data_IF_245989461420
#
_entry.id   IF_245989461420
#
_cell.length_a   1.000
_cell.length_b   1.000
_cell.length_c   1.000
_cell.angle_alpha   90.00
_cell.angle_beta   90.00
_cell.angle_gamma   90.00
#
_symmetry.space_group_name_H-M   'P 1'
#
loop_
_entity.id
_entity.type
_entity.pdbx_description
1 polymer ?
#
# COMPACT_ATOMS: atom_id res chain seq x y z
N UNK A 1 47.62 -25.74 -46.54
CA UNK A 1 47.55 -24.76 -47.52
C UNK A 1 46.21 -24.29 -47.39
N UNK A 2 45.97 -23.01 -47.04
CA UNK A 2 44.93 -22.08 -47.29
C UNK A 2 43.59 -22.17 -46.50
N UNK A 3 43.12 -21.54 -45.30
CA UNK A 3 42.80 -20.08 -45.17
C UNK A 3 41.19 -19.80 -45.66
N UNK A 4 40.32 -19.09 -44.87
CA UNK A 4 39.13 -18.35 -45.81
C UNK A 4 37.79 -19.14 -44.84
N UNK A 5 37.09 -18.44 -43.21
CA UNK A 5 36.79 -16.98 -43.87
C UNK A 5 35.42 -16.98 -43.70
N UNK A 6 34.15 -16.58 -42.17
CA UNK A 6 32.69 -15.94 -42.40
C UNK A 6 31.85 -16.92 -41.05
N UNK A 7 32.12 -16.20 -40.11
CA UNK A 7 31.40 -15.01 -39.61
C UNK A 7 29.60 -15.14 -39.23
N UNK A 8 29.51 -15.07 -38.21
CA UNK A 8 27.54 -15.05 -38.28
C UNK A 8 27.66 -14.49 -36.50
N UNK A 9 27.38 -13.65 -36.13
CA UNK A 9 26.86 -12.55 -35.32
C UNK A 9 26.33 -13.30 -33.80
N UNK A 10 27.22 -12.72 -32.56
CA UNK A 10 26.38 -13.19 -31.74
C UNK A 10 25.68 -11.81 -31.00
N UNK A 11 24.51 -12.56 -29.81
CA UNK A 11 23.66 -11.56 -29.50
C UNK A 11 24.69 -11.74 -28.14
N UNK A 12 25.15 -10.65 -28.12
CA UNK A 12 25.46 -9.86 -26.36
C UNK A 12 25.03 -9.14 -25.64
N UNK A 13 24.63 -9.83 -24.53
CA UNK A 13 23.68 -9.84 -23.37
C UNK A 13 24.38 -8.93 -22.55
N UNK A 14 24.67 -8.05 -21.76
CA UNK A 14 25.21 -7.17 -21.14
C UNK A 14 25.85 -7.72 -19.89
N UNK A 15 26.72 -7.96 -19.27
CA UNK A 15 26.64 -8.80 -17.87
C UNK A 15 26.40 -7.25 -17.17
N UNK A 16 25.65 -7.15 -16.38
CA UNK A 16 25.46 -6.52 -15.07
C UNK A 16 26.66 -6.72 -13.98
N UNK A 17 27.29 -5.78 -13.99
CA UNK A 17 28.20 -5.01 -13.03
C UNK A 17 27.98 -5.41 -11.65
N UNK A 18 28.54 -6.34 -11.23
CA UNK A 18 28.23 -7.35 -9.73
C UNK A 18 29.26 -6.67 -8.68
N UNK A 19 29.32 -5.41 -8.02
CA UNK A 19 30.12 -5.19 -7.16
C UNK A 19 30.15 -6.73 -6.03
N UNK A 20 31.58 -6.70 -6.54
CA UNK A 20 31.72 -8.49 -5.34
C UNK A 20 32.50 -7.66 -4.13
N UNK A 21 32.19 -8.03 -2.98
CA UNK A 21 32.70 -8.04 -1.81
C UNK A 21 33.08 -9.04 -1.36
N UNK A 22 34.34 -9.20 -1.81
CA UNK A 22 35.27 -11.10 -0.91
C UNK A 22 35.11 -11.48 -0.06
N UNK A 23 34.32 -12.57 0.41
CA UNK A 23 34.47 -13.22 1.63
C UNK A 23 34.19 -14.79 1.48
N UNK A 24 34.96 -15.41 1.37
CA UNK A 24 35.19 -16.84 1.94
C UNK A 24 33.85 -17.54 1.04
N UNK A 25 34.60 -19.20 0.72
CA UNK A 25 33.93 -20.07 0.45
C UNK A 25 33.19 -21.31 0.94
N UNK A 26 31.93 -20.87 1.08
CA UNK A 26 30.42 -21.65 1.78
C UNK A 26 29.05 -21.11 1.40
N UNK A 27 28.74 -21.80 0.44
CA UNK A 27 27.21 -21.56 0.04
C UNK A 27 26.18 -20.54 0.59
N UNK A 28 26.52 -19.75 -0.75
CA UNK A 28 25.24 -18.67 -1.51
C UNK A 28 24.32 -19.32 -1.72
N UNK A 29 23.18 -19.94 -0.52
CA UNK A 29 21.89 -19.90 -0.77
C UNK A 29 21.54 -18.64 -0.74
N UNK A 30 20.75 -17.53 -1.88
CA UNK A 30 19.83 -16.92 -1.98
C UNK A 30 19.25 -16.96 -1.58
N UNK A 31 18.64 -17.28 -0.44
CA UNK A 31 17.32 -17.27 0.65
C UNK A 31 16.81 -16.25 0.20
N UNK A 32 15.61 -16.26 -0.66
CA UNK A 32 15.12 -15.19 -1.25
C UNK A 32 13.72 -14.63 0.12
N UNK A 33 14.10 -13.97 0.99
CA UNK A 33 13.20 -13.31 2.10
C UNK A 33 11.74 -13.38 2.08
N UNK A 34 11.81 -13.07 0.68
CA UNK A 34 9.98 -12.91 0.37
C UNK A 34 9.69 -14.26 0.61
N UNK A 35 10.02 -15.26 -0.33
CA UNK A 35 9.19 -16.16 -0.22
C UNK A 35 9.26 -17.21 1.33
N UNK A 36 9.57 -16.31 2.45
CA UNK A 36 9.39 -17.25 3.72
C UNK A 36 7.97 -16.23 4.66
N UNK A 37 6.96 -16.18 3.94
CA UNK A 37 5.86 -15.37 4.35
C UNK A 37 4.90 -15.44 3.14
N UNK A 38 3.72 -15.27 3.59
CA UNK A 38 2.36 -14.98 2.60
C UNK A 38 1.62 -13.71 2.04
N UNK A 39 2.90 -12.86 2.81
CA UNK A 39 2.60 -11.25 2.50
C UNK A 39 1.93 -10.62 1.25
N UNK A 40 2.40 -11.31 0.46
CA UNK A 40 2.45 -10.81 -1.24
C UNK A 40 1.19 -11.79 -1.61
N UNK A 41 0.96 -13.04 -1.05
CA UNK A 41 -0.63 -13.29 -1.33
C UNK A 41 -1.38 -12.43 -0.40
N UNK A 42 -1.64 -11.87 1.15
CA UNK A 42 -2.33 -11.38 1.26
C UNK A 42 -2.88 -9.75 0.82
N UNK A 43 -1.72 -9.42 0.02
CA UNK A 43 -2.19 -7.95 -0.23
C UNK A 43 -2.60 -8.46 -2.08
N UNK A 44 -2.63 -9.68 -2.85
CA UNK A 44 -3.40 -10.24 -3.73
C UNK A 44 -4.86 -10.12 -3.50
N UNK A 45 -5.29 -10.70 -2.19
CA UNK A 45 -6.38 -10.68 -1.45
C UNK A 45 -7.01 -9.59 -1.44
N UNK A 46 -6.44 -8.30 -0.99
CA UNK A 46 -7.02 -7.17 -0.74
C UNK A 46 -6.80 -6.32 -1.77
N UNK A 47 -5.85 -6.49 -3.24
CA UNK A 47 -6.64 -5.93 -4.49
C UNK A 47 -7.58 -6.67 -4.80
N UNK A 48 -8.04 -7.92 -4.37
CA UNK A 48 -9.17 -8.52 -5.14
C UNK A 48 -9.80 -7.69 -4.50
N UNK A 49 -10.38 -7.62 -3.42
CA UNK A 49 -11.13 -7.19 -2.37
C UNK A 49 -11.90 -5.91 -2.55
N UNK A 50 -10.94 -5.03 -3.20
CA UNK A 50 -10.92 -3.84 -3.67
C UNK A 50 -11.94 -3.52 -5.13
N UNK A 51 -10.77 -4.38 -5.89
CA UNK A 51 -11.79 -4.79 -7.40
C UNK A 51 -13.33 -5.25 -7.02
N UNK A 52 -13.36 -6.13 -6.10
CA UNK A 52 -15.03 -6.47 -6.20
C UNK A 52 -15.32 -5.97 -5.52
N UNK A 53 -15.21 -5.21 -4.32
CA UNK A 53 -16.24 -3.71 -4.20
C UNK A 53 -16.64 -2.56 -5.41
N UNK A 54 -15.46 -2.32 -5.80
CA UNK A 54 -15.89 -1.13 -7.15
C UNK A 54 -16.89 -2.21 -8.07
N UNK A 55 -16.88 -3.03 -8.03
CA UNK A 55 -17.94 -3.56 -9.70
C UNK A 55 -19.20 -3.50 -8.85
N UNK A 56 -19.39 -3.53 -7.74
CA UNK A 56 -20.74 -3.06 -7.32
C UNK A 56 -20.93 -1.53 -7.17
N UNK A 57 -19.95 -0.89 -6.59
CA UNK A 57 -20.44 0.62 -7.17
C UNK A 57 -20.69 0.74 -8.15
N UNK A 58 -19.71 0.73 -9.31
CA UNK A 58 -20.22 0.95 -10.75
C UNK A 58 -21.28 -0.03 -11.41
N UNK A 59 -21.63 -0.24 -10.85
CA UNK A 59 -22.89 -1.18 -11.18
C UNK A 59 -24.41 -0.35 -10.50
N UNK A 60 -23.79 0.80 -9.00
CA UNK A 60 -25.15 1.40 -8.83
C UNK A 60 -25.44 0.84 -7.70
N UNK A 61 -24.72 -0.44 -7.28
CA UNK A 61 -25.32 -1.27 -6.28
C UNK A 61 -24.81 -0.87 -4.79
N UNK A 62 -25.52 -1.62 -3.74
CA UNK A 62 -24.61 -1.31 -2.84
C UNK A 62 -23.10 -2.20 -2.24
N UNK A 63 -22.35 -1.92 -1.67
CA UNK A 63 -21.11 -2.55 -1.82
C UNK A 63 -21.05 -3.59 -0.70
N UNK A 64 -20.65 -4.72 -0.92
CA UNK A 64 -20.93 -5.93 0.04
C UNK A 64 -19.93 -5.48 1.12
N UNK A 65 -20.77 -5.70 2.42
CA UNK A 65 -19.75 -5.17 3.70
C UNK A 65 -19.31 -6.85 4.18
N UNK A 66 -17.94 -6.45 4.95
CA UNK A 66 -17.28 -7.81 5.41
C UNK A 66 -17.92 -7.81 7.11
N UNK A 67 -18.67 -9.24 7.16
CA UNK A 67 -19.42 -8.99 8.47
C UNK A 67 -18.28 -9.01 9.62
N UNK A 68 -19.47 -7.99 10.67
CA UNK A 68 -18.82 -7.81 11.63
C UNK A 68 -17.52 -6.46 11.66
N UNK A 69 -17.18 -5.95 10.23
CA UNK A 69 -16.41 -4.40 10.68
C UNK A 69 -16.89 -3.29 10.06
N UNK A 70 -18.17 -3.62 9.79
CA UNK A 70 -19.04 -2.36 9.16
C UNK A 70 -18.25 -1.54 7.84
N UNK A 71 -17.67 -2.35 7.53
CA UNK A 71 -16.86 -1.72 6.14
C UNK A 71 -16.95 -2.49 4.83
N UNK A 72 -16.99 -1.88 3.72
CA UNK A 72 -17.42 -2.84 2.71
C UNK A 72 -15.87 -3.81 1.99
N UNK A 73 -15.26 -4.56 1.22
CA UNK A 73 -14.40 -5.10 1.10
C UNK A 73 -13.14 -4.59 0.31
N UNK A 74 -13.84 -2.70 -0.10
CA UNK A 74 -13.09 -2.22 -0.68
C UNK A 74 -12.10 -1.22 0.36
N UNK A 75 -12.73 -0.74 1.80
CA UNK A 75 -12.44 -0.26 2.40
C UNK A 75 -11.34 -1.20 3.50
N UNK A 76 -11.75 -2.59 3.59
CA UNK A 76 -10.72 -3.62 4.31
C UNK A 76 -9.82 -3.64 3.61
N UNK A 77 -9.74 -4.11 2.14
CA UNK A 77 -8.44 -4.26 1.49
C UNK A 77 -7.65 -3.23 1.56
N UNK A 78 -7.82 -2.02 1.28
CA UNK A 78 -6.97 -0.41 1.40
C UNK A 78 -6.90 -0.63 2.82
N UNK A 79 -7.42 -0.40 4.25
CA UNK A 79 -6.66 -1.00 5.40
C UNK A 79 -5.84 -2.30 5.72
N UNK A 80 -6.11 -3.16 4.86
CA UNK A 80 -5.12 -4.38 4.72
C UNK A 80 -3.46 -3.87 4.66
N UNK A 81 -3.55 -3.23 3.28
CA UNK A 81 -2.50 -2.36 2.42
C UNK A 81 -2.02 -2.02 3.46
N UNK A 82 -2.72 -0.53 4.27
CA UNK A 82 -2.11 0.28 5.40
C UNK A 82 -1.23 -0.35 6.17
N UNK A 83 -1.76 -1.51 6.46
CA UNK A 83 -1.43 -2.15 8.06
C UNK A 83 0.17 -2.78 7.56
N UNK A 84 0.05 -3.49 6.26
CA UNK A 84 1.28 -4.24 5.80
C UNK A 84 2.46 -3.34 5.69
N UNK A 85 2.04 -2.16 4.84
CA UNK A 85 2.95 -1.37 4.36
C UNK A 85 3.63 -0.58 5.64
N UNK A 86 2.50 0.08 6.87
CA UNK A 86 3.58 0.56 7.64
C UNK A 86 4.02 -0.24 8.94
N UNK A 87 3.77 -2.11 8.72
CA UNK A 87 4.72 -2.81 9.15
C UNK A 87 6.09 -3.49 8.61
N UNK A 88 6.13 -3.42 7.37
CA UNK A 88 7.38 -3.62 6.43
C UNK A 88 8.20 -2.40 6.28
N UNK A 89 7.43 -1.15 6.21
CA UNK A 89 8.39 0.00 5.97
C UNK A 89 8.84 0.20 7.23
N UNK A 90 8.68 0.05 8.28
CA UNK A 90 8.92 0.22 9.51
C UNK A 90 10.28 -0.10 9.82
N UNK A 91 10.05 -2.00 9.54
CA UNK A 91 10.84 -3.14 9.77
C UNK A 91 11.89 -2.65 9.01
N UNK A 92 11.38 -2.50 7.41
CA UNK A 92 12.96 -1.87 6.70
C UNK A 92 13.98 -0.74 7.32
N UNK A 93 13.15 0.31 7.65
CA UNK A 93 13.19 1.62 8.07
C UNK A 93 14.41 1.52 9.16
N UNK A 94 14.20 0.15 9.99
CA UNK A 94 15.04 0.04 11.41
C UNK A 94 16.30 -0.76 10.91
N UNK A 95 16.22 -1.53 9.62
CA UNK A 95 17.38 -2.42 9.54
C UNK A 95 18.28 -1.40 8.01
N UNK A 96 17.55 -0.79 7.55
CA UNK A 96 18.35 0.24 6.57
C UNK A 96 19.27 1.19 7.45
N UNK A 97 20.38 0.98 6.77
CA UNK A 97 21.44 2.10 6.87
C UNK A 97 21.98 3.30 6.47
N UNK A 98 21.40 3.20 5.19
CA UNK A 98 21.49 4.24 3.92
C UNK A 98 20.10 4.51 3.52
N UNK A 99 19.24 5.95 3.84
CA UNK A 99 18.04 6.34 3.97
C UNK A 99 17.96 6.92 2.30
N UNK A 100 18.72 7.09 1.54
CA UNK A 100 18.74 7.04 -0.06
C UNK A 100 18.27 6.28 -1.41
N UNK A 101 19.00 5.46 -0.78
CA UNK A 101 18.91 3.80 -1.42
C UNK A 101 17.20 3.31 -0.97
N UNK A 102 17.05 3.68 0.49
CA UNK A 102 15.64 3.04 0.85
C UNK A 102 14.51 3.78 0.38
N UNK A 103 14.81 4.89 -0.03
CA UNK A 103 13.90 6.12 -0.76
C UNK A 103 13.67 5.36 -2.15
N UNK A 104 15.27 5.86 -2.70
CA UNK A 104 15.20 5.51 -4.37
C UNK A 104 14.14 4.12 -4.59
N UNK A 105 14.19 2.83 -4.06
CA UNK A 105 13.78 1.98 -3.79
C UNK A 105 12.46 1.94 -3.64
N UNK A 106 11.64 3.01 -2.75
CA UNK A 106 9.71 2.63 -2.92
C UNK A 106 9.41 3.89 -4.08
N UNK A 107 10.42 4.82 -4.44
CA UNK A 107 9.81 5.63 -5.19
C UNK A 107 9.72 4.52 -6.95
N UNK A 108 10.94 3.68 -6.93
CA UNK A 108 11.12 2.87 -8.45
C UNK A 108 10.19 1.71 -8.28
N UNK A 109 9.77 1.61 -7.00
CA UNK A 109 8.54 0.49 -7.01
C UNK A 109 7.20 1.48 -7.30
N UNK A 110 6.65 2.03 -6.94
CA UNK A 110 5.53 3.15 -7.18
C UNK A 110 5.02 4.00 -8.49
N UNK A 111 6.63 4.72 -8.99
CA UNK A 111 6.24 5.44 -9.61
C UNK A 111 6.16 4.95 -11.19
N UNK A 112 7.13 4.16 -11.69
CA UNK A 112 6.93 3.66 -13.01
C UNK A 112 5.69 3.02 -13.01
N UNK A 113 4.74 2.27 -12.80
CA UNK A 113 3.58 1.24 -12.29
C UNK A 113 2.74 2.63 -12.48
N UNK A 114 2.57 3.47 -12.01
CA UNK A 114 1.87 4.85 -11.91
C UNK A 114 1.83 6.15 -12.93
N UNK A 115 3.07 5.83 -13.43
CA UNK A 115 3.10 6.70 -15.30
C UNK A 115 2.79 5.83 -15.86
N UNK A 116 2.65 4.06 -15.77
CA UNK A 116 2.55 2.95 -16.89
C UNK A 116 0.68 3.71 -16.81
N UNK A 117 0.23 3.82 -15.91
CA UNK A 117 -1.65 3.28 -15.92
C UNK A 117 -2.04 5.02 -15.73
N UNK A 118 -1.46 5.99 -15.42
CA UNK A 118 -1.92 7.11 -15.33
C UNK A 118 -1.92 7.96 -17.39
N UNK A 119 -0.60 7.34 -17.75
CA UNK A 119 -0.75 7.57 -19.55
C UNK A 119 -1.54 6.61 -20.26
N UNK A 120 -1.88 5.34 -19.61
CA UNK A 120 -2.54 4.31 -20.38
C UNK A 120 -3.78 4.98 -20.68
N UNK A 121 -4.11 5.30 -19.57
CA UNK A 121 -5.76 5.46 -18.78
C UNK A 121 -5.72 6.64 -19.57
N UNK A 122 -5.54 7.63 -19.40
CA UNK A 122 -5.20 8.74 -20.29
C UNK A 122 -5.42 8.62 -21.71
N UNK A 123 -4.44 8.13 -22.56
CA UNK A 123 -4.21 7.96 -23.73
C UNK A 123 -5.85 7.21 -24.55
N UNK A 124 -6.00 6.27 -23.35
CA UNK A 124 -7.50 5.08 -23.57
C UNK A 124 -8.40 5.82 -24.05
N UNK A 125 -8.78 6.22 -23.13
CA UNK A 125 -9.95 8.02 -22.46
C UNK A 125 -10.28 9.02 -23.58
N UNK A 126 -8.56 9.27 -23.79
CA UNK A 126 -8.75 10.46 -24.85
C UNK A 126 -9.38 10.02 -26.46
N UNK A 127 -9.03 8.86 -26.57
CA UNK A 127 -9.02 7.96 -27.91
C UNK A 127 -10.43 7.59 -28.04
N UNK A 128 -11.01 6.34 -27.15
CA UNK A 128 -12.39 5.98 -26.59
C UNK A 128 -13.38 6.57 -27.16
N UNK A 129 -13.50 8.25 -26.17
CA UNK A 129 -14.53 9.49 -26.10
C UNK A 129 -14.21 9.87 -27.18
N UNK A 130 -13.73 10.08 -28.07
CA UNK A 130 -12.70 11.13 -29.35
C UNK A 130 -12.27 12.89 -28.52
N UNK A 131 -11.93 12.74 -27.47
CA UNK A 131 -12.25 13.52 -26.62
C UNK A 131 -10.80 15.05 -26.34
N UNK A 132 -10.58 14.89 -28.20
CA UNK A 132 -9.35 15.61 -28.66
C UNK A 132 -9.88 17.22 -27.84
N UNK A 133 -10.87 17.33 -28.00
CA UNK A 133 -11.13 19.20 -27.37
C UNK A 133 -10.54 19.32 -25.74
N UNK A 134 -10.73 18.12 -25.17
CA UNK A 134 -9.89 18.18 -23.68
C UNK A 134 -8.63 17.97 -23.66
N UNK A 135 -7.82 18.18 -24.35
CA UNK A 135 -6.18 17.57 -24.26
C UNK A 135 -5.43 17.82 -23.50
N UNK A 136 -5.28 19.01 -22.81
CA UNK A 136 -5.18 19.51 -21.82
C UNK A 136 -5.10 18.97 -20.58
N UNK A 137 -6.84 18.77 -20.41
CA UNK A 137 -7.27 18.00 -19.62
C UNK A 137 -6.54 16.63 -19.14
N UNK A 138 -6.41 15.93 -19.91
CA UNK A 138 -5.20 14.90 -20.28
C UNK A 138 -4.26 15.06 -19.66
N UNK A 139 -3.71 16.16 -19.96
CA UNK A 139 -2.17 16.19 -19.62
C UNK A 139 -1.77 17.02 -18.02
N UNK A 140 -3.16 17.21 -17.71
CA UNK A 140 -3.25 17.70 -16.49
C UNK A 140 -3.28 16.30 -15.16
N UNK A 141 -4.57 15.81 -15.89
CA UNK A 141 -4.54 14.52 -15.35
C UNK A 141 -3.41 13.25 -14.61
N UNK A 142 -2.92 13.91 -16.21
CA UNK A 142 -1.59 12.45 -16.07
C UNK A 142 -0.19 13.47 -14.76
N UNK A 143 0.12 14.84 -15.19
CA UNK A 143 1.03 15.62 -14.80
C UNK A 143 0.75 15.61 -12.98
N UNK A 144 -0.70 16.16 -12.60
CA UNK A 144 -1.01 16.26 -11.15
C UNK A 144 -1.18 15.14 -10.50
N UNK A 145 -1.38 13.86 -11.22
CA UNK A 145 -1.64 12.65 -10.45
C UNK A 145 0.26 12.16 -10.00
N UNK A 146 0.85 12.73 -10.94
CA UNK A 146 2.29 12.51 -10.75
C UNK A 146 2.87 13.22 -10.05
N UNK A 147 2.19 14.12 -9.57
CA UNK A 147 2.68 15.21 -8.68
C UNK A 147 1.62 15.69 -7.63
N UNK A 148 1.56 14.01 -7.43
CA UNK A 148 -0.37 13.71 -6.36
C UNK A 148 0.34 13.87 -4.58
N UNK A 149 1.40 14.09 -4.40
CA UNK A 149 2.32 14.48 -3.15
C UNK A 149 1.80 15.82 -2.78
N UNK A 150 1.72 16.81 -3.99
CA UNK A 150 1.01 18.20 -3.59
C UNK A 150 0.03 18.52 -3.71
N UNK A 151 -0.64 18.12 -4.85
CA UNK A 151 -1.40 18.01 -5.69
C UNK A 151 -2.96 17.04 -5.12
N UNK A 152 -3.22 16.18 -4.40
CA UNK A 152 -3.77 14.91 -4.23
C UNK A 152 -3.93 13.99 -5.89
N UNK A 153 -4.95 13.61 -5.45
CA UNK A 153 -5.52 12.84 -6.86
C UNK A 153 -6.43 13.30 -7.33
N UNK A 154 -6.01 13.66 -8.61
CA UNK A 154 -6.90 14.23 -10.17
C UNK A 154 -7.76 12.85 -10.65
N UNK A 155 -9.44 12.48 -9.81
CA UNK A 155 -10.23 11.27 -10.76
C UNK A 155 -10.49 11.21 -11.71
N UNK A 156 -11.06 12.72 -11.85
CA UNK A 156 -11.86 12.78 -13.17
C UNK A 156 -10.92 13.23 -14.27
N UNK A 157 -11.66 13.21 -15.47
CA UNK A 157 -11.19 13.84 -16.75
C UNK A 157 -12.73 14.40 -17.77
N UNK A 158 -12.65 15.69 -17.63
CA UNK A 158 -14.05 16.67 -18.17
C UNK A 158 -14.13 15.76 -19.69
N UNK A 159 -15.28 15.26 -19.96
CA UNK A 159 -15.71 14.64 -21.15
C UNK A 159 -15.49 13.24 -21.30
N UNK A 160 -15.33 12.50 -20.33
CA UNK A 160 -15.26 11.13 -19.65
C UNK A 160 -15.98 10.77 -18.88
N UNK A 161 -16.95 9.85 -18.92
CA UNK A 161 -17.84 8.84 -18.15
C UNK A 161 -18.73 9.84 -17.44
N UNK A 162 -19.01 11.23 -18.29
CA UNK A 162 -20.18 11.94 -17.88
C UNK A 162 -21.88 11.47 -17.98
N UNK A 163 -21.81 10.31 -18.34
CA UNK A 163 -23.05 9.38 -18.73
C UNK A 163 -23.30 8.24 -17.82
N UNK A 164 -22.13 7.98 -16.70
CA UNK A 164 -22.63 7.20 -15.93
C UNK A 164 -22.38 7.54 -14.66
N UNK A 165 -23.05 6.65 -13.29
CA UNK A 165 -22.82 7.02 -12.10
C UNK A 165 -21.42 7.53 -11.15
N UNK A 166 -20.94 7.29 -11.65
CA UNK A 166 -19.45 7.79 -11.29
C UNK A 166 -18.06 8.29 -12.27
N UNK A 167 -17.94 9.34 -12.48
CA UNK A 167 -17.31 10.54 -13.29
C UNK A 167 -15.41 10.01 -13.10
N UNK A 168 -15.20 9.41 -12.10
CA UNK A 168 -13.91 8.86 -11.67
C UNK A 168 -13.48 7.58 -12.85
N UNK A 169 -11.86 8.30 -13.49
CA UNK A 169 -11.48 7.39 -14.84
C UNK A 169 -10.24 6.55 -13.96
N UNK A 170 -10.15 7.01 -12.93
CA UNK A 170 -9.76 5.49 -11.76
C UNK A 170 -9.56 6.28 -10.19
N UNK A 171 -10.43 5.67 -9.41
CA UNK A 171 -10.54 6.15 -8.22
C UNK A 171 -9.55 5.69 -7.54
N UNK A 172 -9.07 4.03 -7.45
CA UNK A 172 -8.60 3.99 -6.43
C UNK A 172 -6.67 4.88 -6.19
N UNK A 173 -6.43 5.66 -7.13
CA UNK A 173 -5.52 6.67 -6.86
C UNK A 173 -5.38 7.46 -5.52
N UNK A 174 -6.83 7.62 -4.93
CA UNK A 174 -7.39 8.59 -3.52
C UNK A 174 -6.40 8.39 -2.48
N UNK A 175 -5.99 6.84 -2.31
CA UNK A 175 -5.00 6.14 -1.69
C UNK A 175 -3.89 6.76 -1.20
N UNK A 176 -3.31 6.70 -2.56
CA UNK A 176 -2.24 7.11 -2.63
C UNK A 176 -1.35 8.15 -1.77
N UNK A 177 -1.45 9.35 -2.19
CA UNK A 177 -1.30 10.42 -1.58
C UNK A 177 -1.18 9.87 0.13
N UNK A 178 -2.01 9.82 0.37
CA UNK A 178 -2.07 9.58 2.09
C UNK A 178 -0.96 8.25 1.92
N UNK A 179 -0.77 7.33 1.70
CA UNK A 179 0.63 6.58 1.50
C UNK A 179 1.96 6.91 1.59
N UNK A 180 1.79 8.03 0.65
CA UNK A 180 3.19 8.70 0.07
C UNK A 180 3.53 9.92 1.54
N UNK A 181 2.62 10.31 2.34
CA UNK A 181 2.27 11.19 3.51
C UNK A 181 2.63 10.42 4.56
N UNK A 182 2.64 9.10 4.80
CA UNK A 182 2.47 8.45 5.77
C UNK A 182 3.88 8.02 5.69
N UNK A 183 4.48 7.49 4.72
CA UNK A 183 6.10 7.06 4.68
C UNK A 183 6.49 8.36 4.92
N UNK A 184 6.69 9.17 4.72
CA UNK A 184 7.35 10.62 4.65
C UNK A 184 7.14 10.74 6.18
N UNK A 185 6.47 10.45 6.92
CA UNK A 185 6.00 10.90 8.18
C UNK A 185 6.65 9.82 9.20
N UNK A 186 6.67 8.64 8.54
CA UNK A 186 6.85 7.60 9.55
C UNK A 186 8.54 7.89 9.52
N UNK A 187 9.10 8.24 8.46
CA UNK A 187 10.74 8.31 8.13
C UNK A 187 11.34 9.57 8.80
N UNK A 188 10.42 10.76 8.85
CA UNK A 188 10.69 11.62 10.16
C UNK A 188 10.76 11.48 11.72
N UNK A 189 9.37 10.64 11.72
CA UNK A 189 9.51 10.18 13.65
C UNK A 189 10.58 9.26 13.77
N UNK A 190 11.10 8.67 13.09
CA UNK A 190 11.92 7.48 13.22
C UNK A 190 13.42 8.24 12.95
N UNK A 191 13.80 9.45 12.18
CA UNK A 191 14.81 10.02 12.31
C UNK A 191 14.94 11.04 13.93
N UNK A 192 13.68 11.69 14.14
CA UNK A 192 13.60 12.78 15.51
C UNK A 192 13.27 12.13 16.26
N UNK A 193 13.17 10.48 16.45
CA UNK A 193 12.94 9.53 17.69
C UNK A 193 14.47 9.39 18.22
N UNK A 194 15.31 9.27 17.27
CA UNK A 194 16.87 8.62 17.79
C UNK A 194 16.90 7.45 18.25
N UNK A 195 16.99 7.32 19.26
CA UNK A 195 17.26 6.36 20.43
C UNK A 195 15.87 5.43 20.97
N UNK A 196 15.21 6.53 20.82
CA UNK A 196 13.59 6.54 21.29
C UNK A 196 12.65 6.16 20.23
N UNK A 197 13.00 5.96 19.06
CA UNK A 197 12.60 5.73 17.83
C UNK A 197 11.24 4.55 18.23
N UNK A 198 11.69 3.34 18.45
CA UNK A 198 10.15 2.58 19.19
C UNK A 198 8.86 3.28 19.86
N UNK A 199 9.66 4.20 21.14
CA UNK A 199 8.42 4.93 22.00
C UNK A 199 7.77 6.03 20.83
N UNK A 200 8.26 6.74 19.92
CA UNK A 200 8.21 7.76 19.43
C UNK A 200 6.80 7.22 17.82
N UNK A 201 7.07 6.22 17.63
CA UNK A 201 6.13 5.40 17.22
C UNK A 201 5.06 4.97 17.24
N UNK A 202 5.39 4.49 18.76
CA UNK A 202 4.13 3.50 19.82
C UNK A 202 3.15 5.28 20.34
N UNK A 203 3.94 6.33 20.47
CA UNK A 203 3.01 7.22 20.80
C UNK A 203 2.39 8.04 19.60
N UNK A 204 2.76 8.24 18.41
CA UNK A 204 1.84 8.18 16.83
C UNK A 204 0.80 7.46 16.82
N UNK A 205 1.00 6.08 17.26
CA UNK A 205 -0.22 5.13 16.62
C UNK A 205 -1.12 5.27 17.74
N UNK A 206 -0.98 5.45 19.01
CA UNK A 206 -1.75 5.89 20.10
C UNK A 206 -2.46 7.40 20.29
N UNK A 207 -1.34 8.55 19.33
CA UNK A 207 -2.08 9.83 19.09
C UNK A 207 -2.89 9.60 18.01
N UNK A 208 -2.36 9.63 16.94
CA UNK A 208 -3.37 9.65 15.82
C UNK A 208 -4.69 8.39 15.97
N UNK A 209 -4.62 7.30 16.60
CA UNK A 209 -5.89 6.26 16.93
C UNK A 209 -6.80 7.03 17.63
N UNK A 210 -6.42 7.90 19.11
CA UNK A 210 -7.56 9.09 19.91
C UNK A 210 -7.94 10.02 18.81
N UNK A 211 -6.63 10.39 18.12
CA UNK A 211 -7.24 11.48 17.21
C UNK A 211 -8.38 10.94 16.01
N UNK A 212 -8.86 10.07 15.51
CA UNK A 212 -9.81 9.10 14.81
C UNK A 212 -11.21 9.12 15.78
N UNK A 213 -10.74 8.75 17.26
CA UNK A 213 -11.75 8.67 18.14
C UNK A 213 -12.43 9.79 18.66
N UNK A 214 -11.68 10.77 18.36
CA UNK A 214 -12.33 11.56 18.73
C UNK A 214 -12.57 13.38 17.68
N UNK A 215 -12.66 12.40 16.40
CA UNK A 215 -12.80 13.09 15.00
C UNK A 215 -14.59 13.39 14.88
N UNK A 216 -15.48 12.86 15.73
CA UNK A 216 -16.78 13.02 15.47
C UNK A 216 -16.99 14.50 16.47
N UNK A 217 -16.18 14.91 17.33
CA UNK A 217 -16.18 16.01 18.02
C UNK A 217 -15.42 17.94 17.29
N UNK A 218 -15.20 17.27 16.31
CA UNK A 218 -14.19 18.58 16.22
C UNK A 218 -14.32 18.37 14.35
N UNK A 219 -15.33 17.69 13.14
CA UNK A 219 -15.80 17.17 12.56
C UNK A 219 -14.73 17.15 11.32
N UNK A 220 -14.80 17.17 10.11
CA UNK A 220 -13.97 16.67 8.61
C UNK A 220 -13.21 18.26 8.36
N UNK A 221 -11.99 18.57 8.34
CA UNK A 221 -11.20 19.63 7.51
C UNK A 221 -10.11 18.90 6.59
N UNK A 222 -9.27 19.58 6.18
CA UNK A 222 -8.19 19.35 5.27
C UNK A 222 -7.10 19.77 5.46
N UNK A 223 -6.17 18.94 5.00
CA UNK A 223 -4.47 19.24 4.93
C UNK A 223 -3.91 19.41 3.78
N UNK A 224 -3.74 20.15 3.32
CA UNK A 224 -3.13 20.20 1.75
C UNK A 224 -4.12 19.37 1.05
N UNK A 225 -3.78 18.21 -0.04
CA UNK A 225 -4.75 17.68 -0.46
C UNK A 225 -5.75 16.33 0.36
N UNK A 226 -5.20 16.04 1.58
CA UNK A 226 -5.84 14.95 2.34
C UNK A 226 -6.67 15.68 3.26
N UNK A 227 -7.58 14.68 3.20
CA UNK A 227 -8.55 14.70 4.27
C UNK A 227 -9.09 14.09 5.30
N UNK A 228 -9.32 14.92 6.75
CA UNK A 228 -9.08 14.47 7.95
C UNK A 228 -8.97 12.64 8.37
N UNK A 229 -10.79 12.83 7.62
CA UNK A 229 -11.17 11.49 8.15
C UNK A 229 -10.66 10.24 7.68
N UNK A 230 -9.76 10.54 6.41
CA UNK A 230 -9.40 9.66 5.83
C UNK A 230 -8.06 9.40 6.18
N UNK A 231 -7.47 10.37 6.76
CA UNK A 231 -5.88 10.26 7.45
C UNK A 231 -5.82 9.69 8.74
N UNK A 232 -6.74 9.83 9.60
CA UNK A 232 -6.80 9.39 10.68
C UNK A 232 -7.48 8.15 10.67
N UNK A 233 -8.22 7.42 9.39
CA UNK A 233 -8.32 5.97 9.77
C UNK A 233 -7.58 5.35 9.29
N UNK A 234 -6.84 5.72 8.10
CA UNK A 234 -5.88 5.14 7.09
C UNK A 234 -4.62 5.05 7.86
N UNK A 235 -4.32 6.38 8.75
CA UNK A 235 -3.28 6.32 9.23
C UNK A 235 -2.87 5.66 10.54
N UNK A 236 -4.09 5.87 11.53
CA UNK A 236 -4.45 4.63 12.35
C UNK A 236 -3.98 3.21 11.92
N UNK A 237 -4.43 2.72 10.90
CA UNK A 237 -4.19 1.35 10.13
C UNK A 237 -2.67 1.25 10.18
N UNK A 238 -2.15 2.01 8.97
CA UNK A 238 -0.79 2.29 8.70
C UNK A 238 0.52 2.09 10.04
N UNK A 239 -0.20 2.92 11.18
CA UNK A 239 0.64 3.02 12.47
C UNK A 239 0.72 2.12 13.83
N UNK A 240 -0.49 1.59 13.33
CA UNK A 240 -0.58 0.05 13.89
C UNK A 240 -0.20 -1.15 13.25
N UNK A 241 0.09 -1.02 12.03
CA UNK A 241 1.05 -1.67 11.42
C UNK A 241 2.72 -1.52 11.93
N UNK A 242 3.17 -0.40 11.79
CA UNK A 242 4.37 0.18 12.47
C UNK A 242 4.37 0.02 13.78
N UNK A 243 3.47 0.14 14.48
CA UNK A 243 3.37 -0.06 16.00
C UNK A 243 3.96 -2.11 16.44
N UNK A 244 3.23 -2.63 15.78
CA UNK A 244 3.29 -4.08 15.39
C UNK A 244 5.17 -4.34 15.21
N UNK A 245 5.79 -3.79 13.96
CA UNK A 245 6.87 -3.83 13.86
C UNK A 245 7.97 -3.41 15.00
N UNK A 246 7.87 -2.52 15.57
CA UNK A 246 8.68 -2.17 16.68
C UNK A 246 8.40 -3.01 17.88
N UNK A 247 7.50 -3.63 18.26
CA UNK A 247 7.38 -4.62 18.72
C UNK A 247 7.19 -6.12 18.70
N UNK A 248 7.70 -6.14 17.63
CA UNK A 248 8.26 -7.30 17.11
C UNK A 248 9.07 -8.20 17.14
N UNK A 249 10.19 -8.06 18.26
CA UNK A 249 10.98 -8.25 19.11
C UNK A 249 10.50 -9.14 19.68
N UNK A 250 9.40 -8.77 20.30
CA UNK A 250 8.55 -9.44 21.60
C UNK A 250 7.53 -10.18 20.76
N UNK A 251 6.73 -9.95 20.49
CA UNK A 251 4.88 -10.53 19.70
C UNK A 251 5.56 -11.08 18.90
N UNK A 252 6.13 -11.62 18.15
CA UNK A 252 6.55 -11.94 17.17
C UNK A 252 7.21 -13.41 16.89
N UNK A 253 7.56 -13.82 18.43
CA UNK A 253 7.70 -15.01 19.02
C UNK A 253 6.80 -16.51 18.66
N UNK A 254 5.56 -15.85 18.71
CA UNK A 254 3.97 -16.18 18.20
C UNK A 254 3.27 -15.41 16.96
N UNK A 255 3.42 -16.10 15.78
CA UNK A 255 3.27 -14.88 15.02
C UNK A 255 1.51 -15.47 14.55
N UNK A 256 1.57 -16.66 14.19
CA UNK A 256 0.29 -17.23 14.04
C UNK A 256 -0.96 -16.72 15.52
N UNK A 257 -0.63 -17.41 16.52
CA UNK A 257 -1.30 -17.00 18.13
C UNK A 257 -1.47 -15.41 17.68
N UNK A 258 -0.73 -14.46 17.51
CA UNK A 258 -0.93 -13.26 17.49
C UNK A 258 -1.89 -12.93 16.32
N UNK A 259 -1.77 -13.57 15.04
CA UNK A 259 -2.87 -13.39 14.23
C UNK A 259 -4.52 -14.03 14.97
N UNK A 260 -4.63 -15.18 14.94
CA UNK A 260 -5.90 -15.58 15.99
C UNK A 260 -6.30 -15.05 17.07
N UNK A 261 -5.54 -14.20 17.80
CA UNK A 261 -5.64 -13.45 18.41
C UNK A 261 -6.16 -11.49 18.32
N UNK A 262 -5.74 -11.11 17.09
CA UNK A 262 -6.43 -10.50 16.27
C UNK A 262 -7.57 -10.83 15.80
N UNK A 263 -7.95 -11.64 15.14
CA UNK A 263 -9.45 -12.58 14.80
C UNK A 263 -10.36 -12.44 15.87
N UNK A 264 -9.82 -12.95 17.17
CA UNK A 264 -10.41 -13.02 18.39
C UNK A 264 -11.08 -11.60 18.59
N UNK A 265 -10.05 -10.53 18.58
CA UNK A 265 -10.19 -9.06 19.04
C UNK A 265 -11.32 -8.39 17.98
N UNK A 266 -11.38 -8.62 16.71
CA UNK A 266 -12.04 -8.01 15.84
C UNK A 266 -13.52 -8.28 16.00
N UNK A 267 -13.41 -9.94 16.45
CA UNK A 267 -14.81 -10.35 16.74
C UNK A 267 -15.34 -9.45 18.71
N UNK A 268 -14.28 -9.60 19.26
CA UNK A 268 -14.67 -8.63 20.38
C UNK A 268 -15.26 -7.60 20.59
N UNK A 269 -14.89 -6.41 19.45
CA UNK A 269 -14.64 -5.14 19.08
C UNK A 269 -15.80 -5.05 18.35
N UNK A 270 -16.51 -5.87 18.13
CA UNK A 270 -18.03 -6.26 17.68
C UNK A 270 -18.93 -5.82 18.49
N UNK A 271 -18.55 -6.46 20.10
CA UNK A 271 -19.88 -6.05 21.03
C UNK A 271 -19.30 -5.58 21.39
N UNK A 272 -18.43 -4.34 21.36
CA UNK A 272 -18.45 -3.07 21.90
C UNK A 272 -19.27 -2.23 20.88
N UNK A 273 -20.55 -1.14 21.37
CA UNK A 273 -21.36 -0.17 20.68
C UNK A 273 -20.59 0.45 19.84
N UNK A 274 -20.98 0.99 18.85
CA UNK A 274 -20.34 2.28 17.88
C UNK A 274 -19.97 3.65 18.70
N UNK A 275 -20.44 4.08 19.46
CA UNK A 275 -20.19 5.09 20.22
C UNK A 275 -19.01 5.07 21.16
N UNK A 276 -18.86 4.05 21.93
CA UNK A 276 -17.75 3.80 22.32
C UNK A 276 -16.40 4.80 21.33
N UNK A 277 -15.99 5.41 22.34
CA UNK A 277 -14.81 6.15 21.68
C UNK A 277 -13.35 5.52 21.15
N UNK A 278 -13.05 4.73 22.50
CA UNK A 278 -11.97 3.68 21.76
C UNK A 278 -12.44 2.55 20.81
N UNK A 279 -13.05 2.25 20.35
CA UNK A 279 -13.79 1.36 19.13
C UNK A 279 -12.54 1.64 17.39
N UNK A 280 -12.30 2.83 17.06
CA UNK A 280 -11.57 2.97 16.10
C UNK A 280 -10.30 2.29 16.01
N UNK A 281 -9.50 2.79 16.50
CA UNK A 281 -8.21 2.13 17.27
C UNK A 281 -7.74 0.73 17.36
N UNK A 282 -8.41 0.11 18.47
CA UNK A 282 -8.82 -1.02 18.55
C UNK A 282 -9.18 -2.00 17.12
N UNK A 283 -10.15 -1.61 16.38
CA UNK A 283 -10.59 -2.41 15.09
C UNK A 283 -8.71 -2.30 14.20
N UNK A 284 -8.09 -1.09 14.33
CA UNK A 284 -6.94 -1.21 13.68
C UNK A 284 -5.67 -2.00 14.03
N UNK A 285 -5.67 -1.59 15.24
CA UNK A 285 -4.85 -2.69 16.23
C UNK A 285 -4.90 -4.36 15.79
N UNK A 286 -6.54 -4.64 16.04
CA UNK A 286 -6.98 -6.03 15.88
C UNK A 286 -6.49 -6.39 14.35
N UNK A 287 -7.09 -5.35 13.65
CA UNK A 287 -6.52 -5.99 12.02
C UNK A 287 -5.38 -6.29 11.64
N UNK A 288 -4.42 -5.16 12.14
CA UNK A 288 -2.93 -5.17 11.99
C UNK A 288 -2.64 -6.86 12.53
N UNK A 289 -2.90 -6.86 14.05
CA UNK A 289 -2.51 -8.15 14.12
C UNK A 289 -2.54 -9.95 13.33
N UNK A 290 -4.04 -9.38 13.29
CA UNK A 290 -4.33 -11.21 12.44
C UNK A 290 -4.02 -10.52 10.92
N UNK A 291 -3.79 -9.84 10.24
CA UNK A 291 -3.34 -9.42 8.76
C UNK A 291 -1.67 -9.93 9.04
N UNK A 292 -1.14 -9.41 10.11
CA UNK A 292 0.50 -9.44 10.03
C UNK A 292 0.66 -10.86 10.61
N UNK A 293 0.17 -11.20 11.62
CA UNK A 293 0.24 -12.92 11.89
C UNK A 293 -0.18 -13.77 11.45
N UNK A 294 -0.89 -13.91 10.99
CA UNK A 294 -1.69 -14.35 9.77
C UNK A 294 -0.68 -14.56 8.72
N UNK A 295 -0.28 -13.44 8.05
CA UNK A 295 0.32 -13.06 7.20
C UNK A 295 1.99 -14.15 7.15
N UNK A 296 2.08 -14.34 8.37
CA UNK A 296 3.38 -14.21 8.47
C UNK A 296 3.74 -16.69 8.10
N UNK A 297 2.35 -17.00 7.72
CA UNK A 297 2.26 -18.34 7.28
C UNK A 297 2.55 -18.90 5.88
N UNK A 298 3.37 -20.12 5.88
CA UNK A 298 4.38 -20.39 4.93
C UNK A 298 3.27 -21.02 3.92
N UNK A 299 1.91 -21.13 4.34
CA UNK A 299 0.97 -21.94 3.26
C UNK A 299 0.88 -21.32 1.35
N UNK A 300 1.37 -20.30 2.10
CA UNK A 300 1.22 -19.52 0.68
C UNK A 300 2.40 -18.31 -0.27
N UNK A 301 3.75 -18.81 0.75
CA UNK A 301 4.84 -18.23 0.34
C UNK A 301 5.27 -18.42 -0.77
N UNK A 302 4.76 -19.49 -1.59
CA UNK A 302 5.20 -19.40 -3.07
C UNK A 302 4.91 -18.51 -4.12
N UNK A 303 3.65 -17.58 -3.39
CA UNK A 303 3.10 -16.91 -4.36
C UNK A 303 4.03 -15.49 -4.54
N UNK A 304 4.61 -15.25 -3.39
CA UNK A 304 5.56 -14.21 -3.69
C UNK A 304 7.03 -14.82 -4.71
N UNK A 305 7.29 -15.90 -4.89
CA UNK A 305 8.11 -16.19 -6.04
C UNK A 305 8.06 -15.50 -7.30
N UNK A 306 6.44 -15.29 -7.58
CA UNK A 306 6.53 -14.47 -9.30
C UNK A 306 6.67 -12.81 -9.07
N UNK A 307 7.28 -12.49 -7.78
CA UNK A 307 7.17 -11.09 -7.26
C UNK A 307 5.59 -10.55 -6.70
N UNK A 308 5.51 -9.20 -6.89
CA UNK A 308 4.36 -8.86 -5.73
C UNK A 308 4.07 -8.15 -7.23
N UNK A 309 2.51 -8.95 -7.67
CA UNK A 309 1.97 -7.68 -8.79
C UNK A 309 0.93 -7.05 -8.10
N UNK A 310 0.33 -7.20 -6.80
CA UNK A 310 -1.05 -6.83 -5.86
C UNK A 310 -0.84 -5.00 -6.43
N UNK A 311 0.07 -4.31 -5.87
CA UNK A 311 0.32 -3.03 -6.62
C UNK A 311 -0.17 -2.53 -7.94
N UNK A 312 -0.10 -3.39 -9.24
CA UNK A 312 -0.66 -3.61 -10.54
C UNK A 312 -1.97 -3.99 -10.44
N UNK A 313 -2.64 -4.68 -9.92
CA UNK A 313 -4.06 -5.66 -10.12
C UNK A 313 -4.83 -4.26 -9.00
N UNK A 314 -4.65 -3.23 -8.00
CA UNK A 314 -4.64 -1.78 -7.58
C UNK A 314 -5.07 -1.16 -8.13
N UNK A 315 -3.25 -0.65 -8.60
CA UNK A 315 -3.97 0.88 -9.23
C UNK A 315 -4.87 0.45 -10.50
N UNK A 316 -5.13 -0.70 -11.33
CA UNK A 316 -5.87 -0.99 -12.29
C UNK A 316 -7.04 -1.56 -11.82
N UNK A 317 -7.86 -1.24 -10.77
CA UNK A 317 -8.40 -1.93 -10.06
C UNK A 317 -10.32 -1.10 -10.37
N UNK A 318 -9.81 -0.17 -11.70
CA UNK A 318 -10.72 0.62 -12.04
C UNK A 318 -11.27 0.38 -13.57
N UNK A 319 -12.26 1.00 -14.42
CA UNK A 319 -11.88 0.63 -15.51
C UNK A 319 -11.60 1.94 -16.61
#
# INVERSE_FOLDING_TARGET
MRDGHDAGAGADLEPVVTIERRRGPGQRTTVNQRADNSYDFVRFCAASAVLFSHHFDLAGRSEPQVPGLGWDFGEFGVAVFFCLSGFLICRSLQRSTDWAEFAAARILRIFPNLAFVLVVTSLATLVWYRNGSHLSAHVDYVSDNLMMFVKGATLAIPGVFTDTLRAAVNEPLWTLPYELWLYVALFALVLAGARHRGAAVLLAAAGIGLAWSLSPRFGEFQIGPLESADLLRLGSCFLAGAALAVSWPLLGRRPLALGAAGLAAIVLVNLVPDDVTVRPPLVAGALAAAIIGLGQARAMSWFSRGGDASYGIYVFAWP
#
